data_IF_560701522555
#
_entry.id   IF_560701522555
#
_cell.length_a   1.000
_cell.length_b   1.000
_cell.length_c   1.000
_cell.angle_alpha   90.00
_cell.angle_beta   90.00
_cell.angle_gamma   90.00
#
_symmetry.space_group_name_H-M   'P 1'
#
loop_
_entity.id
_entity.type
_entity.pdbx_description
1 polymer ?
#
# COMPACT_ATOMS: atom_id res chain seq x y z
N UNK A 1 -72.84 -25.67 -53.47
CA UNK A 1 -72.36 -23.99 -53.93
C UNK A 1 -71.99 -23.04 -52.45
N UNK A 2 -73.03 -23.22 -51.90
CA UNK A 2 -73.16 -22.02 -50.70
C UNK A 2 -72.03 -22.93 -49.05
N UNK A 3 -72.20 -24.60 -49.29
CA UNK A 3 -71.18 -24.99 -47.93
C UNK A 3 -69.76 -24.22 -48.82
N UNK A 4 -69.56 -24.50 -49.79
CA UNK A 4 -68.05 -24.08 -50.38
C UNK A 4 -67.61 -22.25 -50.04
N UNK A 5 -68.60 -21.64 -50.13
CA UNK A 5 -68.33 -20.28 -50.15
C UNK A 5 -68.13 -19.82 -48.52
N UNK A 6 -69.06 -20.30 -47.68
CA UNK A 6 -69.22 -20.13 -46.15
C UNK A 6 -67.60 -20.96 -45.45
N UNK A 7 -67.11 -21.95 -46.14
CA UNK A 7 -65.88 -22.60 -45.78
C UNK A 7 -64.78 -21.50 -46.25
N UNK A 8 -64.60 -20.80 -47.56
CA UNK A 8 -64.18 -19.67 -48.13
C UNK A 8 -63.86 -18.75 -46.84
N UNK A 9 -64.87 -18.08 -47.10
CA UNK A 9 -65.51 -16.85 -45.66
C UNK A 9 -64.63 -17.03 -44.67
N UNK A 10 -64.63 -18.24 -43.84
CA UNK A 10 -64.28 -18.40 -42.86
C UNK A 10 -62.42 -18.66 -42.56
N UNK A 11 -62.23 -19.05 -43.73
CA UNK A 11 -61.03 -19.23 -44.14
C UNK A 11 -60.15 -17.89 -44.54
N UNK A 12 -61.25 -16.90 -45.28
CA UNK A 12 -60.15 -15.36 -45.56
C UNK A 12 -60.50 -14.81 -44.02
N UNK A 13 -61.14 -15.15 -43.25
CA UNK A 13 -61.22 -14.23 -41.84
C UNK A 13 -60.21 -15.01 -40.76
N UNK A 14 -59.79 -16.15 -41.06
CA UNK A 14 -58.89 -16.75 -40.23
C UNK A 14 -57.29 -16.38 -40.65
N UNK A 15 -57.26 -15.98 -41.92
CA UNK A 15 -56.20 -15.89 -42.99
C UNK A 15 -55.99 -13.86 -42.39
N UNK A 16 -56.89 -12.51 -42.40
CA UNK A 16 -56.62 -11.82 -41.43
C UNK A 16 -56.18 -11.61 -40.64
N UNK A 17 -57.20 -12.35 -39.52
CA UNK A 17 -56.38 -12.58 -37.69
C UNK A 17 -55.47 -13.10 -37.73
N UNK A 18 -54.50 -13.87 -38.92
CA UNK A 18 -53.46 -14.69 -38.26
C UNK A 18 -52.53 -12.99 -39.13
N UNK A 19 -52.73 -12.47 -40.18
CA UNK A 19 -52.01 -11.44 -40.81
C UNK A 19 -51.85 -10.24 -39.60
N UNK A 20 -53.07 -9.97 -38.81
CA UNK A 20 -53.23 -9.18 -37.90
C UNK A 20 -52.33 -9.30 -36.71
N UNK A 21 -52.72 -10.47 -36.35
CA UNK A 21 -51.94 -11.05 -34.91
C UNK A 21 -50.30 -11.07 -35.96
N UNK A 22 -49.71 -11.22 -36.61
CA UNK A 22 -48.69 -11.57 -37.10
C UNK A 22 -47.90 -9.79 -37.18
N UNK A 23 -48.71 -9.26 -37.70
CA UNK A 23 -48.29 -7.46 -37.39
C UNK A 23 -48.35 -6.96 -36.34
N UNK A 24 -49.33 -7.01 -35.41
CA UNK A 24 -49.38 -6.86 -33.64
C UNK A 24 -48.14 -7.35 -33.48
N UNK A 25 -47.82 -8.73 -33.45
CA UNK A 25 -46.23 -9.40 -32.73
C UNK A 25 -44.46 -8.63 -33.38
N UNK A 26 -44.90 -8.27 -34.75
CA UNK A 26 -43.43 -7.58 -34.89
C UNK A 26 -43.70 -5.91 -35.02
N UNK A 27 -44.51 -5.09 -34.38
CA UNK A 27 -44.47 -3.75 -34.51
C UNK A 27 -44.18 -4.09 -32.36
N UNK A 28 -44.68 -5.35 -31.96
CA UNK A 28 -44.03 -5.21 -30.36
C UNK A 28 -42.33 -5.35 -30.60
N UNK A 29 -42.00 -7.01 -31.62
CA UNK A 29 -40.90 -7.06 -31.56
C UNK A 29 -39.89 -5.55 -31.94
N UNK A 30 -40.42 -4.44 -33.05
CA UNK A 30 -39.56 -3.59 -33.58
C UNK A 30 -39.47 -2.60 -32.21
N UNK A 31 -40.75 -2.60 -31.30
CA UNK A 31 -40.67 -1.46 -30.09
C UNK A 31 -39.28 -2.22 -28.74
N UNK A 32 -39.66 -3.46 -29.17
CA UNK A 32 -38.71 -4.01 -28.03
C UNK A 32 -36.95 -3.87 -28.82
N UNK A 33 -36.73 -4.00 -30.18
CA UNK A 33 -36.01 -3.55 -30.65
C UNK A 33 -35.43 -2.35 -30.60
N UNK A 34 -35.89 -0.84 -30.82
CA UNK A 34 -35.70 0.23 -30.31
C UNK A 34 -35.64 0.63 -28.73
N UNK A 35 -36.03 -0.13 -27.62
CA UNK A 35 -35.94 -0.03 -26.48
C UNK A 35 -34.35 -0.46 -26.26
N UNK A 36 -33.90 -1.52 -26.71
CA UNK A 36 -32.78 -2.72 -26.59
C UNK A 36 -31.78 -1.58 -27.27
N UNK A 37 -32.00 -1.08 -28.70
CA UNK A 37 -31.12 -0.04 -28.70
C UNK A 37 -30.72 1.38 -28.18
N UNK A 38 -32.01 1.87 -27.11
CA UNK A 38 -31.51 3.04 -26.30
C UNK A 38 -30.70 2.48 -25.82
N UNK A 39 -30.99 1.46 -25.15
CA UNK A 39 -29.86 1.03 -23.55
C UNK A 39 -28.81 0.66 -23.93
N UNK A 40 -28.45 0.37 -25.39
CA UNK A 40 -26.93 -0.46 -25.87
C UNK A 40 -26.83 1.42 -25.50
N UNK A 41 -27.06 2.54 -26.11
CA UNK A 41 -26.73 3.27 -26.65
C UNK A 41 -26.31 4.73 -24.92
N UNK A 42 -27.17 4.11 -23.85
CA UNK A 42 -27.31 4.80 -22.73
C UNK A 42 -26.05 4.12 -22.08
N UNK A 43 -26.23 3.23 -21.89
CA UNK A 43 -24.76 2.10 -21.77
C UNK A 43 -23.36 2.14 -21.89
N UNK A 44 -23.01 2.52 -23.37
CA UNK A 44 -21.88 3.31 -23.69
C UNK A 44 -21.99 4.52 -23.53
N UNK A 45 -22.63 5.23 -23.14
CA UNK A 45 -22.69 7.00 -23.39
C UNK A 45 -22.21 7.26 -21.36
N UNK A 46 -22.83 5.95 -20.67
CA UNK A 46 -22.59 5.75 -19.21
C UNK A 46 -21.49 5.53 -19.26
N UNK A 47 -20.25 4.24 -19.43
CA UNK A 47 -18.99 4.05 -19.70
C UNK A 47 -18.14 4.85 -20.13
N UNK A 48 -18.33 5.63 -21.25
CA UNK A 48 -17.71 6.94 -21.59
C UNK A 48 -17.34 8.17 -20.68
N UNK A 49 -18.52 8.00 -19.96
CA UNK A 49 -18.79 9.77 -19.05
C UNK A 49 -17.89 9.09 -17.71
N UNK A 50 -18.42 7.82 -17.39
CA UNK A 50 -17.73 7.26 -15.84
C UNK A 50 -16.23 6.88 -15.99
N UNK A 51 -15.60 6.53 -17.32
CA UNK A 51 -14.14 6.25 -17.63
C UNK A 51 -13.12 7.29 -17.07
N UNK A 52 -13.28 8.41 -17.16
CA UNK A 52 -12.04 9.90 -16.73
C UNK A 52 -12.64 8.94 -15.29
N UNK A 53 -13.53 9.67 -13.96
CA UNK A 53 -13.78 9.36 -13.46
C UNK A 53 -13.03 8.16 -12.47
N UNK A 54 -12.83 6.63 -13.14
CA UNK A 54 -12.13 5.78 -12.57
C UNK A 54 -10.84 5.69 -12.61
N UNK A 55 -10.46 6.15 -13.67
CA UNK A 55 -8.84 6.14 -14.38
C UNK A 55 -8.47 6.99 -13.31
N UNK A 56 -9.25 8.64 -13.19
CA UNK A 56 -8.51 9.55 -11.81
C UNK A 56 -8.21 8.70 -10.60
N UNK A 57 -9.31 8.14 -10.27
CA UNK A 57 -9.92 7.59 -8.83
C UNK A 57 -8.88 6.44 -8.49
N UNK A 58 -8.20 5.81 -9.66
CA UNK A 58 -7.23 4.60 -9.69
C UNK A 58 -5.97 5.18 -9.35
N UNK A 59 -5.31 6.29 -9.77
CA UNK A 59 -4.31 7.13 -10.29
C UNK A 59 -4.40 7.81 -8.40
N UNK A 60 -5.13 8.23 -8.26
CA UNK A 60 -5.28 9.01 -6.58
C UNK A 60 -4.75 7.74 -5.72
N UNK A 61 -5.76 6.47 -5.67
CA UNK A 61 -5.41 5.97 -4.78
C UNK A 61 -4.04 5.33 -4.93
N UNK A 62 -3.64 4.97 -5.98
CA UNK A 62 -1.87 4.58 -6.39
C UNK A 62 -0.92 5.97 -5.53
N UNK A 63 -1.27 6.80 -5.70
CA UNK A 63 -0.58 8.08 -5.51
C UNK A 63 -0.53 7.74 -3.24
N UNK A 64 -1.94 8.26 -3.11
CA UNK A 64 -1.79 7.76 -1.92
C UNK A 64 -1.21 6.21 -1.15
N UNK A 65 -1.20 5.31 -1.63
CA UNK A 65 -0.66 4.26 -1.42
C UNK A 65 0.72 4.80 -1.30
N UNK A 66 1.32 5.33 -2.40
CA UNK A 66 2.90 5.39 -2.38
C UNK A 66 3.10 6.58 -1.06
N UNK A 67 2.54 7.54 -1.07
CA UNK A 67 2.58 8.55 0.52
C UNK A 67 3.02 7.70 1.35
N UNK A 68 1.99 6.88 1.38
CA UNK A 68 1.97 6.24 2.97
C UNK A 68 3.06 5.55 3.30
N UNK A 69 3.05 4.85 2.13
CA UNK A 69 4.79 3.86 1.92
C UNK A 69 6.16 4.47 2.48
N UNK A 70 5.92 5.50 1.56
CA UNK A 70 7.11 6.52 1.30
C UNK A 70 7.04 7.35 3.13
N UNK A 71 5.61 7.35 3.70
CA UNK A 71 6.16 8.13 5.39
C UNK A 71 6.27 7.07 5.91
N UNK A 72 6.21 5.54 6.14
CA UNK A 72 6.66 4.49 7.18
C UNK A 72 7.86 4.59 7.07
N UNK A 73 8.28 4.31 5.89
CA UNK A 73 9.64 4.62 5.77
C UNK A 73 10.32 5.77 6.34
N UNK A 74 10.41 6.89 6.40
CA UNK A 74 10.59 8.07 6.68
C UNK A 74 10.35 8.09 8.36
N UNK A 75 9.13 7.36 8.55
CA UNK A 75 8.90 7.09 10.23
C UNK A 75 9.69 6.44 10.73
N UNK A 76 10.31 5.54 10.29
CA UNK A 76 11.35 4.13 10.88
C UNK A 76 12.60 4.71 10.25
N UNK A 77 12.72 5.91 9.08
CA UNK A 77 14.54 6.45 9.59
C UNK A 77 14.52 7.45 10.58
N UNK A 78 13.61 7.53 10.91
CA UNK A 78 13.69 9.21 11.85
C UNK A 78 13.84 8.50 13.27
N UNK A 79 12.61 7.22 13.70
CA UNK A 79 12.68 6.68 15.03
C UNK A 79 14.39 5.91 15.24
N UNK A 80 15.41 5.81 14.17
CA UNK A 80 16.25 4.98 14.34
C UNK A 80 17.14 6.36 14.58
N UNK A 81 17.36 7.61 14.15
CA UNK A 81 17.68 8.51 14.40
C UNK A 81 17.92 8.39 15.88
N UNK A 82 16.59 9.47 16.58
CA UNK A 82 16.28 9.70 18.00
C UNK A 82 16.57 8.44 18.44
N UNK A 83 17.04 7.06 18.27
CA UNK A 83 17.42 6.03 18.94
C UNK A 83 18.59 6.08 19.51
N UNK A 84 19.46 6.24 18.47
CA UNK A 84 21.20 6.60 17.96
C UNK A 84 21.28 7.95 19.07
N UNK A 85 20.58 8.87 19.15
CA UNK A 85 20.72 9.76 20.20
C UNK A 85 20.76 9.93 21.61
N UNK A 86 19.59 8.81 22.15
CA UNK A 86 19.48 8.50 23.05
C UNK A 86 20.50 7.47 23.83
N UNK A 87 21.02 6.64 22.46
CA UNK A 87 21.85 5.37 23.09
C UNK A 87 23.18 6.43 22.79
N UNK A 88 23.46 7.09 22.35
CA UNK A 88 24.80 7.92 22.38
C UNK A 88 25.36 8.62 23.91
N UNK A 89 23.67 9.21 24.49
CA UNK A 89 23.51 9.64 25.66
C UNK A 89 24.47 8.32 26.75
N UNK A 90 23.79 7.35 26.81
CA UNK A 90 24.31 6.18 27.88
C UNK A 90 25.68 5.85 27.44
N UNK A 91 26.42 5.81 26.14
CA UNK A 91 27.68 5.77 25.88
C UNK A 91 28.76 6.62 26.35
N UNK A 92 28.24 7.89 26.60
CA UNK A 92 29.18 9.00 26.60
C UNK A 92 29.47 8.51 28.33
N UNK A 93 27.99 8.36 29.25
CA UNK A 93 28.31 8.58 30.06
C UNK A 93 29.38 7.32 31.26
N UNK A 94 29.40 6.55 30.49
CA UNK A 94 30.19 5.19 30.67
C UNK A 94 29.54 4.03 31.04
N UNK A 95 30.08 3.00 31.43
CA UNK A 95 29.84 1.82 32.19
C UNK A 95 29.67 1.68 33.62
N UNK A 96 30.50 2.64 34.28
CA UNK A 96 30.50 2.45 35.80
C UNK A 96 29.31 2.41 36.74
N UNK A 97 28.22 3.10 35.82
CA UNK A 97 26.93 3.19 37.26
C UNK A 97 26.25 2.10 36.45
N UNK A 98 25.68 1.48 35.60
CA UNK A 98 25.39 0.13 34.67
C UNK A 98 25.79 -0.48 34.03
N UNK A 99 26.39 -1.37 33.72
CA UNK A 99 27.12 -2.03 33.04
C UNK A 99 26.25 -2.66 31.95
N UNK A 100 25.09 -3.43 32.64
CA UNK A 100 24.05 -3.67 31.63
C UNK A 100 23.78 -2.99 30.77
N UNK A 101 22.82 -2.06 31.63
CA UNK A 101 22.56 -0.70 30.71
C UNK A 101 23.24 0.23 29.50
N UNK A 102 24.74 0.06 29.35
CA UNK A 102 25.89 0.18 28.87
C UNK A 102 25.91 -0.62 27.55
N UNK A 103 25.95 -2.40 28.06
CA UNK A 103 26.03 -3.12 27.40
C UNK A 103 24.86 -3.33 26.33
N UNK A 104 23.68 -3.12 26.66
CA UNK A 104 22.47 -3.00 25.78
C UNK A 104 22.75 -1.77 24.47
N UNK A 105 23.08 -0.47 25.05
CA UNK A 105 23.30 0.62 24.41
C UNK A 105 24.28 0.03 23.26
N UNK A 106 25.40 -0.30 23.48
CA UNK A 106 26.14 -0.97 22.50
C UNK A 106 25.51 -1.93 21.99
N UNK A 107 25.07 -3.10 22.19
CA UNK A 107 24.00 -4.05 20.99
C UNK A 107 22.98 -2.73 20.29
N UNK A 108 22.23 -1.55 20.95
CA UNK A 108 21.68 -1.12 20.38
C UNK A 108 21.96 -0.14 19.29
N UNK A 109 23.42 -0.03 19.27
CA UNK A 109 24.60 1.06 18.27
C UNK A 109 24.83 -0.29 17.37
N UNK A 110 25.22 -0.67 17.33
CA UNK A 110 25.07 -2.06 16.40
C UNK A 110 24.41 -2.81 15.39
N UNK A 111 22.78 -2.43 15.87
CA UNK A 111 21.73 -2.73 15.02
C UNK A 111 21.32 -1.26 14.30
N UNK A 112 21.71 -0.15 14.67
CA UNK A 112 21.38 1.28 14.09
C UNK A 112 22.67 1.03 13.32
N UNK A 113 23.94 0.36 12.69
CA UNK A 113 24.39 0.64 12.04
C UNK A 113 24.52 -0.39 11.17
N UNK A 114 23.88 -1.73 11.17
CA UNK A 114 23.19 -2.72 10.39
C UNK A 114 21.96 -2.01 10.00
N UNK A 115 21.13 -1.49 10.22
CA UNK A 115 20.20 -0.98 9.93
C UNK A 115 20.26 0.20 8.63
N UNK A 116 21.46 1.28 8.90
CA UNK A 116 21.60 2.10 8.26
C UNK A 116 22.84 1.33 6.86
N UNK A 117 23.09 0.12 7.32
CA UNK A 117 23.63 -0.12 6.04
C UNK A 117 23.18 -1.16 4.93
N UNK A 118 22.10 -1.52 5.80
CA UNK A 118 20.95 -2.20 5.04
C UNK A 118 19.62 -1.52 4.11
N UNK A 119 19.73 0.00 4.59
CA UNK A 119 19.07 0.81 3.98
C UNK A 119 19.82 1.40 2.85
N UNK A 120 19.72 1.18 1.49
CA UNK A 120 20.67 2.08 -0.02
C UNK A 120 19.72 3.41 -0.13
N UNK A 121 20.46 4.15 -0.34
CA UNK A 121 20.31 5.88 -1.31
C UNK A 121 20.14 6.75 -0.71
N UNK A 122 20.28 7.05 0.64
CA UNK A 122 20.22 7.57 1.91
C UNK A 122 21.66 8.14 1.81
N UNK A 123 22.18 9.40 1.88
CA UNK A 123 23.56 10.53 2.07
C UNK A 123 23.45 10.45 3.27
N UNK A 124 22.52 10.72 4.73
CA UNK A 124 22.54 10.45 5.97
C UNK A 124 22.78 9.45 6.19
N UNK A 125 22.83 8.10 5.65
CA UNK A 125 22.86 6.80 6.36
C UNK A 125 24.23 6.83 6.37
N UNK A 126 25.36 7.33 5.38
CA UNK A 126 26.93 7.49 5.54
C UNK A 126 27.68 8.05 6.82
N UNK A 127 26.86 9.30 6.61
CA UNK A 127 27.18 10.23 8.02
C UNK A 127 26.76 9.39 9.67
N UNK A 128 25.40 9.22 9.67
CA UNK A 128 25.33 7.89 10.61
C UNK A 128 25.81 6.41 11.09
N UNK A 129 26.09 6.04 10.00
CA UNK A 129 27.04 4.58 10.16
C UNK A 129 28.32 4.89 10.76
N UNK A 130 29.18 6.48 10.13
CA UNK A 130 30.04 6.72 10.60
C UNK A 130 30.62 7.30 11.88
N UNK A 131 29.15 8.38 12.64
CA UNK A 131 29.13 8.55 13.88
C UNK A 131 28.69 7.52 14.74
N UNK A 132 28.03 6.24 14.16
CA UNK A 132 27.48 5.01 15.29
C UNK A 132 28.70 4.65 15.46
N UNK A 133 29.92 4.37 14.37
CA UNK A 133 30.99 3.55 14.30
C UNK A 133 31.91 3.79 15.41
N UNK A 134 32.18 4.74 14.92
CA UNK A 134 32.91 5.93 16.08
C UNK A 134 32.41 6.04 17.55
N UNK A 135 30.94 6.12 17.91
CA UNK A 135 30.96 5.94 19.07
C UNK A 135 31.09 4.35 19.79
N UNK A 136 30.53 3.26 18.57
CA UNK A 136 31.14 1.99 19.25
C UNK A 136 32.83 1.74 19.14
N UNK A 137 33.74 2.32 18.68
CA UNK A 137 35.01 2.37 18.62
C UNK A 137 35.09 3.32 20.41
N UNK A 138 34.32 4.41 20.50
CA UNK A 138 34.84 4.86 21.96
C UNK A 138 34.50 4.25 23.02
N UNK A 139 33.06 3.41 23.38
CA UNK A 139 32.71 2.43 24.11
C UNK A 139 33.25 1.47 24.22
N UNK A 140 34.17 0.71 23.58
CA UNK A 140 35.16 -0.03 23.74
C UNK A 140 36.44 0.36 24.74
N UNK A 141 37.20 1.59 23.86
CA UNK A 141 37.80 1.91 25.16
C UNK A 141 37.06 2.51 26.86
N UNK A 142 36.45 3.08 26.70
CA UNK A 142 35.32 3.31 27.73
C UNK A 142 35.76 1.81 29.20
N UNK A 143 35.20 0.81 28.41
CA UNK A 143 35.18 -0.74 28.63
C UNK A 143 36.35 -1.44 29.03
N UNK A 144 37.77 -0.82 28.34
CA UNK A 144 38.77 -0.79 28.65
C UNK A 144 39.18 -0.22 29.90
N UNK A 145 39.18 1.00 30.20
CA UNK A 145 39.58 1.64 31.02
C UNK A 145 39.08 1.57 32.31
N UNK A 146 37.42 1.09 32.28
CA UNK A 146 36.90 0.62 33.60
C UNK A 146 37.54 -0.62 33.83
N UNK A 147 37.86 -1.73 33.04
CA UNK A 147 38.07 -2.93 33.31
C UNK A 147 39.79 -3.02 33.87
N UNK A 148 40.75 -2.07 33.39
CA UNK A 148 42.20 -1.65 34.08
C UNK A 148 41.27 -0.74 35.63
N UNK A 149 40.77 -0.32 35.64
CA UNK A 149 40.31 0.43 36.92
C UNK A 149 39.94 -0.37 38.29
N UNK A 150 39.10 -1.43 37.42
CA UNK A 150 38.84 -2.70 38.17
C UNK A 150 39.96 -3.32 38.78
N UNK A 151 41.24 -3.78 38.04
CA UNK A 151 42.11 -4.65 38.10
C UNK A 151 43.09 -3.42 39.12
N UNK A 152 43.13 -2.43 38.89
CA UNK A 152 44.20 -1.61 39.37
C UNK A 152 43.44 -1.68 41.35
N UNK A 153 42.21 -0.99 41.55
CA UNK A 153 41.52 -1.48 42.64
C UNK A 153 41.67 -2.98 43.30
N UNK A 154 41.38 -3.65 42.92
CA UNK A 154 41.34 -4.93 43.12
C UNK A 154 43.18 -5.20 43.63
N UNK A 155 43.87 -5.11 42.74
CA UNK A 155 45.26 -4.98 43.40
C UNK A 155 45.64 -3.51 44.62
N UNK A 156 45.13 -3.25 44.99
CA UNK A 156 45.06 -2.23 45.76
C UNK A 156 44.48 -2.63 47.10
N UNK A 157 43.84 -3.81 47.43
CA UNK A 157 43.27 -3.97 48.73
C UNK A 157 43.35 -5.34 49.36
N UNK A 158 44.62 -5.66 48.53
CA UNK A 158 45.40 -6.88 48.85
C UNK A 158 46.79 -6.67 48.81
#
# INVERSE_FOLDING_TARGET
MAAYTVVMENLKERAEFMKESMHKSQTITDNMISILGSFDHRLSALETAMRPTQIRTHSIRKAHENIDKTLKVAESILAQFDLARQTEAKILRGPHEDLESYLEAVNQLRSIVKFFSSTKGLKSSIGMINHASNLLAKSVLKLEEEFRQLLTSYRSVI
#
